data_IF_359349566203
#
_entry.id   IF_359349566203
#
_cell.length_a   1.000
_cell.length_b   1.000
_cell.length_c   1.000
_cell.angle_alpha   90.00
_cell.angle_beta   90.00
_cell.angle_gamma   90.00
#
_symmetry.space_group_name_H-M   'P 1'
#
loop_
_entity.id
_entity.type
_entity.pdbx_description
1 polymer ?
#
# COMPACT_ATOMS: atom_id res chain seq x y z
N UNK A 1 18.16 -7.49 39.60
CA UNK A 1 18.77 -6.31 39.08
C UNK A 1 16.86 -6.13 39.33
N UNK A 2 16.70 -4.45 39.07
CA UNK A 2 15.18 -4.25 39.54
C UNK A 2 14.94 -3.92 38.07
N UNK A 3 13.70 -4.18 38.14
CA UNK A 3 12.86 -4.18 36.90
C UNK A 3 12.53 -3.05 35.78
N UNK A 4 12.55 -2.07 37.28
CA UNK A 4 12.34 -0.41 36.77
C UNK A 4 13.40 -0.29 35.77
N UNK A 5 14.66 -0.52 36.19
CA UNK A 5 16.08 -0.25 35.45
C UNK A 5 16.10 -1.09 33.48
N UNK A 6 15.33 -2.03 34.00
CA UNK A 6 14.71 -3.01 32.63
C UNK A 6 14.04 -2.19 31.79
N UNK A 7 12.83 -1.74 32.23
CA UNK A 7 11.97 -0.85 31.22
C UNK A 7 12.49 0.52 31.03
N UNK A 8 13.44 1.19 31.60
CA UNK A 8 13.48 2.49 31.75
C UNK A 8 14.64 2.24 30.27
N UNK A 9 15.72 1.20 30.68
CA UNK A 9 16.34 0.98 29.15
C UNK A 9 15.94 1.01 27.88
N UNK A 10 14.67 0.06 27.65
CA UNK A 10 13.66 -0.23 26.58
C UNK A 10 13.06 0.79 26.56
N UNK A 11 12.53 2.01 27.20
CA UNK A 11 12.38 3.05 27.04
C UNK A 11 13.24 3.88 25.83
N UNK A 12 14.38 4.03 26.79
CA UNK A 12 15.49 4.64 25.85
C UNK A 12 16.11 4.36 24.66
N UNK A 13 15.89 3.16 24.24
CA UNK A 13 15.73 2.45 22.95
C UNK A 13 14.88 2.43 22.20
N UNK A 14 12.95 2.94 22.52
CA UNK A 14 12.06 3.37 21.79
C UNK A 14 11.54 2.13 21.25
N UNK A 15 11.75 0.58 22.16
CA UNK A 15 11.14 -0.68 22.09
C UNK A 15 10.16 -0.83 22.41
N UNK A 16 9.03 -0.30 22.06
CA UNK A 16 7.71 -0.03 22.56
C UNK A 16 6.72 -1.60 22.78
N UNK A 17 6.80 -2.61 21.79
CA UNK A 17 6.35 -3.55 21.80
C UNK A 17 7.32 -4.74 22.61
N UNK A 18 8.53 -4.86 22.68
CA UNK A 18 9.45 -5.28 23.47
C UNK A 18 8.59 -4.80 25.03
N UNK A 19 8.78 -3.63 25.38
CA UNK A 19 8.39 -3.14 26.82
C UNK A 19 7.09 -4.01 26.86
N UNK A 20 5.85 -3.96 25.95
CA UNK A 20 4.78 -4.53 26.46
C UNK A 20 4.96 -6.00 26.50
N UNK A 21 5.91 -6.93 25.78
CA UNK A 21 5.99 -8.28 26.23
C UNK A 21 6.95 -8.79 27.60
N UNK A 22 7.53 -7.43 27.76
CA UNK A 22 8.52 -7.97 29.05
C UNK A 22 8.04 -7.58 30.09
N UNK A 23 6.85 -6.62 30.24
CA UNK A 23 5.50 -6.26 31.31
C UNK A 23 4.45 -7.63 31.54
N UNK A 24 4.19 -8.39 30.49
CA UNK A 24 3.65 -9.66 30.37
C UNK A 24 4.45 -10.56 31.13
N UNK A 25 5.63 -10.67 30.69
CA UNK A 25 6.24 -11.91 31.47
C UNK A 25 6.98 -11.37 32.53
N UNK A 26 6.90 -10.31 33.51
CA UNK A 26 7.04 -10.77 34.16
C UNK A 26 5.94 -11.08 35.70
N UNK A 27 4.63 -10.56 34.86
CA UNK A 27 3.09 -10.48 35.89
C UNK A 27 2.78 -11.97 35.74
N UNK A 28 2.87 -12.67 34.69
CA UNK A 28 2.52 -13.79 33.85
C UNK A 28 3.78 -15.04 34.54
N UNK A 29 3.16 -15.90 35.53
CA UNK A 29 3.93 -16.68 36.31
C UNK A 29 4.28 -18.61 35.48
N UNK A 30 3.69 -18.24 34.25
CA UNK A 30 3.61 -19.04 33.05
C UNK A 30 4.97 -18.90 32.42
N UNK A 31 5.29 -17.77 32.33
CA UNK A 31 6.68 -17.79 31.76
C UNK A 31 7.84 -17.99 32.30
N UNK A 32 7.37 -18.44 33.76
CA UNK A 32 8.90 -19.13 34.98
C UNK A 32 9.37 -20.80 34.09
N UNK A 33 8.26 -21.50 33.05
CA UNK A 33 8.32 -22.58 32.79
C UNK A 33 9.16 -22.79 31.28
N UNK A 34 9.29 -21.38 30.39
CA UNK A 34 9.83 -20.97 29.49
C UNK A 34 11.75 -21.10 29.54
N UNK A 35 11.94 -21.39 28.52
CA UNK A 35 13.67 -21.02 28.57
C UNK A 35 13.82 -19.56 28.32
N UNK A 36 14.82 -19.29 28.45
CA UNK A 36 15.81 -17.73 28.05
C UNK A 36 15.31 -17.58 26.29
N UNK A 37 16.03 -18.33 25.60
CA UNK A 37 15.33 -18.38 24.48
C UNK A 37 13.66 -18.66 24.07
N UNK A 38 12.79 -19.02 23.94
CA UNK A 38 12.09 -18.59 24.28
C UNK A 38 11.49 -17.56 24.47
N UNK A 39 11.98 -17.11 25.87
CA UNK A 39 11.30 -15.64 26.47
C UNK A 39 11.70 -14.58 25.64
N UNK A 40 13.56 -14.85 25.18
CA UNK A 40 13.78 -13.85 24.36
C UNK A 40 13.29 -13.61 22.67
N UNK A 41 12.82 -14.77 22.12
CA UNK A 41 12.15 -14.71 21.21
C UNK A 41 10.77 -14.00 20.92
N UNK A 42 10.06 -14.85 22.17
CA UNK A 42 8.56 -13.59 22.47
C UNK A 42 8.92 -12.10 22.57
N UNK A 43 9.89 -11.49 23.36
CA UNK A 43 10.05 -10.05 23.35
C UNK A 43 10.77 -9.31 21.69
N UNK A 44 11.65 -10.44 21.01
CA UNK A 44 12.09 -9.78 19.80
C UNK A 44 10.46 -9.75 19.04
N UNK A 45 10.05 -10.61 18.51
CA UNK A 45 8.64 -11.12 18.15
C UNK A 45 7.77 -9.88 18.03
N UNK A 46 7.26 -9.64 19.19
CA UNK A 46 6.34 -8.36 19.78
C UNK A 46 7.02 -7.74 19.13
N UNK A 47 8.51 -6.66 19.54
CA UNK A 47 8.82 -5.51 18.20
C UNK A 47 8.80 -5.67 17.32
N UNK A 48 9.14 -6.79 16.58
CA UNK A 48 8.85 -6.54 15.23
C UNK A 48 7.44 -6.82 14.64
N UNK A 49 6.36 -7.49 15.11
CA UNK A 49 4.91 -7.20 15.05
C UNK A 49 4.82 -5.89 15.40
N UNK A 50 4.66 -4.80 16.05
CA UNK A 50 4.53 -3.79 16.87
C UNK A 50 4.88 -2.61 15.56
N UNK A 51 6.50 -2.94 15.20
CA UNK A 51 6.80 -2.22 13.71
C UNK A 51 6.37 -2.19 12.43
N UNK A 52 6.00 -3.61 12.65
CA UNK A 52 5.20 -3.77 11.58
C UNK A 52 3.82 -3.77 11.35
N UNK A 53 3.19 -3.48 12.12
CA UNK A 53 1.75 -2.60 12.42
C UNK A 53 2.12 -1.28 12.31
N UNK A 54 2.81 -0.92 13.19
CA UNK A 54 2.96 0.65 12.80
C UNK A 54 3.46 1.09 11.47
N UNK A 55 3.93 0.71 10.49
CA UNK A 55 4.49 0.64 9.44
C UNK A 55 2.83 0.65 8.48
N UNK A 56 2.78 -0.25 8.62
CA UNK A 56 1.25 -0.73 7.73
C UNK A 56 0.36 0.58 8.42
N UNK A 57 0.00 1.03 9.29
CA UNK A 57 -0.88 1.88 9.67
C UNK A 57 -0.77 3.38 9.09
N UNK A 58 0.91 3.91 9.09
CA UNK A 58 1.01 4.31 8.55
C UNK A 58 1.13 4.31 6.82
N UNK A 59 1.20 3.50 6.44
CA UNK A 59 0.92 3.33 4.68
C UNK A 59 -0.41 3.88 4.44
N UNK A 60 -0.88 2.99 5.28
CA UNK A 60 -2.92 3.48 4.96
C UNK A 60 -3.10 5.06 5.61
N UNK A 61 -2.43 5.75 6.33
CA UNK A 61 -2.42 7.29 6.37
C UNK A 61 -1.84 7.90 5.09
N UNK A 62 -1.19 7.30 4.35
CA UNK A 62 -0.43 8.16 3.37
C UNK A 62 -1.05 7.44 2.36
N UNK A 63 -1.69 6.36 1.56
CA UNK A 63 -1.88 5.76 0.71
C UNK A 63 -3.29 6.78 -0.28
N UNK A 64 -4.22 7.60 0.71
CA UNK A 64 -5.06 7.85 0.28
C UNK A 64 -6.16 7.23 -0.20
N UNK A 65 -6.05 5.93 -0.03
CA UNK A 65 -7.29 4.83 -0.16
C UNK A 65 -8.57 5.25 0.25
N UNK A 66 -9.75 5.27 0.02
CA UNK A 66 -10.96 5.76 0.10
C UNK A 66 -11.22 4.42 1.19
N UNK A 67 -11.64 3.41 0.28
CA UNK A 67 -12.55 2.46 1.07
C UNK A 67 -11.22 1.26 1.30
N UNK A 68 -11.13 1.64 3.28
CA UNK A 68 -9.80 0.95 3.36
C UNK A 68 -10.45 -0.91 4.28
N UNK A 69 -11.85 -0.68 3.63
CA UNK A 69 -12.18 -2.29 4.19
C UNK A 69 -12.12 -2.79 3.08
N UNK A 70 -12.09 -2.18 2.02
CA UNK A 70 -12.22 -2.97 0.39
C UNK A 70 -11.27 -4.70 0.54
N UNK A 71 -11.81 -5.36 0.17
CA UNK A 71 -10.84 -6.99 0.66
C UNK A 71 -11.05 -7.62 -0.73
N UNK A 72 -9.73 -8.35 -0.69
CA UNK A 72 -9.85 -9.27 -2.39
C UNK A 72 -10.82 -10.75 -1.93
N UNK A 73 -11.20 -10.83 -0.53
CA UNK A 73 -12.24 -11.58 -0.40
C UNK A 73 -13.72 -11.69 -0.82
N UNK A 74 -14.03 -10.19 -0.68
CA UNK A 74 -15.32 -9.67 -0.88
C UNK A 74 -15.40 -9.15 -2.63
N UNK A 75 -14.96 -9.98 -3.45
CA UNK A 75 -14.63 -9.73 -4.63
C UNK A 75 -15.86 -11.32 -5.29
N UNK A 76 -17.41 -10.33 -5.65
CA UNK A 76 -17.95 -11.40 -6.17
C UNK A 76 -17.92 -11.49 -7.79
N UNK A 77 -17.88 -13.16 -8.02
CA UNK A 77 -17.72 -13.85 -9.21
C UNK A 77 -18.18 -13.74 -10.07
N UNK A 78 -19.62 -13.45 -10.09
CA UNK A 78 -20.59 -13.44 -10.56
C UNK A 78 -20.28 -13.85 -12.36
N UNK A 79 -20.62 -14.72 -13.27
CA UNK A 79 -21.00 -14.96 -14.44
C UNK A 79 -20.87 -13.48 -15.42
N UNK A 80 -21.47 -12.69 -14.98
CA UNK A 80 -21.98 -10.94 -16.06
C UNK A 80 -20.64 -10.45 -15.43
N UNK A 81 -20.01 -10.35 -14.56
CA UNK A 81 -18.20 -9.60 -14.41
C UNK A 81 -17.48 -10.26 -15.19
N UNK A 82 -17.40 -11.56 -15.41
CA UNK A 82 -16.19 -12.43 -16.60
C UNK A 82 -14.88 -11.59 -15.55
N UNK A 83 -15.29 -11.95 -14.68
CA UNK A 83 -14.06 -11.79 -13.70
C UNK A 83 -12.98 -13.09 -13.80
N UNK A 84 -12.04 -13.27 -14.06
CA UNK A 84 -11.07 -14.39 -13.77
C UNK A 84 -10.28 -14.50 -12.62
N UNK A 85 -11.24 -15.67 -11.57
CA UNK A 85 -10.73 -15.82 -10.16
C UNK A 85 -9.31 -16.04 -10.06
N UNK A 86 -8.39 -16.85 -11.08
CA UNK A 86 -7.47 -17.43 -10.73
C UNK A 86 -6.51 -16.04 -10.90
N UNK A 87 -6.59 -15.13 -12.04
CA UNK A 87 -6.14 -13.87 -12.20
C UNK A 87 -5.71 -12.80 -10.78
N UNK A 88 -6.92 -13.04 -10.20
CA UNK A 88 -7.48 -11.93 -8.98
C UNK A 88 -6.56 -12.65 -8.07
N UNK A 89 -6.58 -14.01 -7.49
CA UNK A 89 -5.91 -14.51 -6.84
C UNK A 89 -4.70 -14.45 -6.71
N UNK A 90 -3.99 -14.64 -8.27
CA UNK A 90 -2.52 -14.38 -8.83
C UNK A 90 -1.47 -12.35 -8.02
N UNK A 91 -2.85 -12.15 -8.69
CA UNK A 91 -2.42 -10.48 -8.27
C UNK A 91 -2.45 -10.41 -6.74
N UNK A 92 -3.46 -11.41 -5.54
CA UNK A 92 -3.52 -11.22 -4.41
C UNK A 92 -1.85 -11.51 -4.04
N UNK A 93 -1.21 -12.42 -4.22
CA UNK A 93 0.06 -12.57 -3.80
C UNK A 93 1.01 -11.74 -3.91
N UNK A 94 0.67 -10.35 -4.62
CA UNK A 94 1.76 -9.37 -5.13
C UNK A 94 2.72 -9.68 -5.79
N UNK A 95 2.86 -10.75 -6.31
CA UNK A 95 4.01 -10.70 -7.39
C UNK A 95 4.31 -9.84 -8.29
N UNK A 96 3.04 -9.55 -8.98
CA UNK A 96 3.16 -8.50 -9.75
C UNK A 96 4.23 -7.02 -9.19
N UNK A 97 3.99 -7.26 -8.01
CA UNK A 97 4.84 -5.71 -7.51
C UNK A 97 6.39 -6.24 -7.22
N UNK A 98 6.68 -7.41 -7.08
CA UNK A 98 8.24 -7.71 -7.23
C UNK A 98 8.39 -7.96 -9.01
N UNK A 99 7.88 -8.54 -9.41
CA UNK A 99 7.81 -8.27 -10.92
C UNK A 99 8.01 -6.85 -11.26
N UNK A 100 7.42 -5.81 -11.30
CA UNK A 100 7.31 -4.16 -11.45
C UNK A 100 6.18 -4.22 -12.89
N UNK A 101 5.29 -5.12 -12.70
CA UNK A 101 4.45 -5.34 -13.38
C UNK A 101 3.12 -4.03 -13.05
N UNK A 102 2.59 -3.89 -14.19
CA UNK A 102 1.49 -2.53 -14.38
C UNK A 102 0.29 -3.36 -14.72
N UNK A 103 -0.80 -2.72 -13.97
CA UNK A 103 -2.16 -3.71 -14.36
C UNK A 103 -3.40 -2.46 -14.75
N UNK A 104 -3.82 -2.49 -16.00
CA UNK A 104 -5.04 -2.49 -16.43
C UNK A 104 -6.41 -2.46 -16.15
N UNK A 105 -7.56 -2.10 -15.59
CA UNK A 105 -8.31 -2.50 -15.27
C UNK A 105 -9.42 -1.74 -15.56
N UNK A 106 -10.57 -2.59 -16.83
CA UNK A 106 -11.14 -1.84 -17.48
C UNK A 106 -12.27 -2.76 -17.37
N UNK A 107 -13.22 -1.35 -18.03
CA UNK A 107 -15.01 -2.06 -17.76
C UNK A 107 -15.79 -1.06 -17.41
N UNK A 108 -17.08 -1.59 -17.13
CA UNK A 108 -17.86 -0.12 -17.79
C UNK A 108 -18.19 0.84 -16.32
N UNK A 109 -19.10 1.86 -16.09
CA UNK A 109 -18.85 2.37 -14.96
C UNK A 109 -20.06 1.71 -14.09
N UNK A 110 -19.88 0.98 -13.08
CA UNK A 110 -20.79 0.52 -11.37
C UNK A 110 -20.10 -1.10 -11.49
N UNK A 111 -18.80 -1.10 -12.67
CA UNK A 111 -18.67 -2.87 -12.74
C UNK A 111 -17.69 -3.12 -11.21
N UNK A 112 -17.16 -1.78 -10.20
CA UNK A 112 -16.63 -2.50 -9.46
C UNK A 112 -14.79 -2.32 -9.67
N UNK A 113 -14.44 -1.28 -10.63
CA UNK A 113 -12.79 -1.41 -11.21
C UNK A 113 -12.50 -0.65 -9.76
N UNK A 114 -12.51 0.29 -9.37
CA UNK A 114 -12.37 1.39 -8.37
C UNK A 114 -12.55 0.41 -7.39
N UNK A 115 -13.28 -0.52 -6.66
CA UNK A 115 -13.44 -1.62 -5.73
C UNK A 115 -11.94 -2.34 -5.65
N UNK A 116 -11.82 -3.02 -6.97
CA UNK A 116 -11.02 -3.91 -7.52
C UNK A 116 -9.43 -2.74 -7.15
N UNK A 117 -9.37 -2.06 -7.38
CA UNK A 117 -7.73 -1.32 -7.35
C UNK A 117 -7.39 -1.13 -5.66
N UNK A 118 -8.62 -0.75 -5.42
CA UNK A 118 -8.33 -0.48 -3.99
C UNK A 118 -8.64 -1.55 -2.34
N UNK A 119 -8.77 -2.82 -3.14
CA UNK A 119 -8.75 -4.23 -2.39
C UNK A 119 -7.35 -4.70 -2.52
N UNK A 120 -6.87 -4.11 -3.76
CA UNK A 120 -5.60 -4.78 -4.28
C UNK A 120 -4.16 -3.88 -3.33
N UNK A 121 -4.71 -2.66 -3.71
CA UNK A 121 -4.16 -1.64 -2.55
C UNK A 121 -3.72 -2.16 -1.44
N UNK A 122 -4.66 -2.29 -0.86
CA UNK A 122 -5.33 -2.45 0.93
C UNK A 122 -4.40 -3.78 1.14
N UNK A 123 -4.24 -4.79 0.44
CA UNK A 123 -3.74 -6.05 0.62
C UNK A 123 -1.92 -5.42 0.36
N UNK A 124 -1.57 -4.87 -0.43
CA UNK A 124 0.02 -4.28 -0.82
C UNK A 124 0.39 -3.81 0.54
N UNK A 125 -0.59 -2.75 0.90
CA UNK A 125 -0.12 -2.14 2.46
C UNK A 125 0.00 -2.82 3.56
N UNK A 126 -1.04 -3.91 3.34
CA UNK A 126 -0.98 -4.77 4.55
C UNK A 126 0.49 -5.84 4.08
N UNK A 127 0.47 -6.21 3.24
CA UNK A 127 1.98 -6.74 2.96
C UNK A 127 3.41 -5.78 3.43
N UNK A 128 3.38 -4.40 3.52
CA UNK A 128 4.13 -3.72 4.08
C UNK A 128 4.69 -3.03 2.59
N UNK A 129 3.85 -2.91 1.54
CA UNK A 129 4.10 -2.06 0.23
C UNK A 129 3.67 -0.42 0.64
N UNK A 130 4.44 0.35 -0.09
CA UNK A 130 3.45 1.61 -0.36
C UNK A 130 2.88 2.31 -1.07
N UNK A 131 1.53 2.54 -1.23
CA UNK A 131 0.94 2.52 -2.08
C UNK A 131 0.35 4.31 -2.12
N UNK A 132 -0.07 4.75 -3.25
CA UNK A 132 -0.29 5.89 -3.19
C UNK A 132 -1.78 5.81 -4.17
N UNK A 133 -2.90 6.20 -3.84
CA UNK A 133 -4.20 6.48 -4.85
C UNK A 133 -4.58 7.66 -5.21
N UNK A 134 -4.91 7.71 -6.49
CA UNK A 134 -5.35 9.55 -6.94
C UNK A 134 -6.23 8.88 -8.46
N UNK A 135 -7.29 10.14 -8.00
CA UNK A 135 -7.99 9.75 -9.74
C UNK A 135 -7.03 10.62 -10.46
N UNK A 136 -7.10 10.64 -12.00
CA UNK A 136 -6.22 11.12 -12.59
C UNK A 136 -6.75 12.43 -13.17
N UNK A 137 -7.91 12.58 -12.63
CA UNK A 137 -8.33 14.33 -12.96
C UNK A 137 -7.32 15.17 -11.57
N UNK A 138 -7.53 14.75 -10.41
CA UNK A 138 -6.72 15.01 -9.43
C UNK A 138 -5.46 14.99 -9.47
N UNK A 139 -4.94 14.09 -10.25
CA UNK A 139 -3.36 14.74 -10.30
C UNK A 139 -2.89 15.31 -11.57
N UNK A 140 -3.93 15.04 -12.39
CA UNK A 140 -3.38 16.29 -13.63
C UNK A 140 -3.61 17.64 -13.43
N UNK A 141 -4.38 18.19 -11.86
CA UNK A 141 -4.79 19.22 -11.31
C UNK A 141 -3.95 19.71 -10.76
N UNK A 142 -2.79 18.29 -9.77
CA UNK A 142 -1.67 19.11 -9.38
C UNK A 142 -0.58 19.00 -10.36
N UNK A 143 -0.31 18.53 -11.28
CA UNK A 143 0.57 18.46 -12.29
C UNK A 143 0.58 20.07 -12.73
N UNK A 144 -0.58 20.11 -13.31
CA UNK A 144 -0.88 22.24 -13.52
C UNK A 144 -0.28 22.98 -12.48
N UNK A 145 -0.55 23.12 -11.56
CA UNK A 145 -0.33 23.49 -9.93
C UNK A 145 1.32 23.61 -10.00
N UNK A 146 1.70 22.22 -9.96
CA UNK A 146 3.20 22.18 -9.73
C UNK A 146 4.02 22.40 -10.64
N UNK A 147 3.58 23.03 -12.11
CA UNK A 147 4.25 23.76 -12.87
C UNK A 147 3.99 25.07 -12.92
N UNK A 148 3.34 25.76 -12.34
CA UNK A 148 3.13 26.80 -11.66
C UNK A 148 4.19 27.59 -11.00
N UNK A 149 4.09 27.13 -10.09
CA UNK A 149 5.22 26.82 -8.67
C UNK A 149 6.29 26.62 -8.59
N UNK A 150 6.44 26.05 -9.82
CA UNK A 150 7.80 25.22 -9.77
C UNK A 150 8.29 24.07 -9.27
N UNK A 151 7.28 23.15 -8.64
CA UNK A 151 7.55 21.85 -7.90
C UNK A 151 7.55 20.81 -8.66
N UNK A 152 7.12 20.68 -10.03
CA UNK A 152 7.03 19.63 -10.54
C UNK A 152 7.86 18.68 -10.61
N UNK A 153 9.26 19.15 -10.34
CA UNK A 153 10.30 18.03 -10.24
C UNK A 153 10.38 16.77 -9.15
N UNK A 154 9.94 17.56 -7.63
CA UNK A 154 9.40 17.05 -6.71
C UNK A 154 8.51 16.06 -6.23
N UNK A 155 6.87 16.69 -7.29
CA UNK A 155 5.79 16.19 -7.50
C UNK A 155 6.40 14.81 -8.21
N UNK A 156 6.92 14.66 -9.20
CA UNK A 156 7.29 13.36 -10.41
C UNK A 156 8.20 12.64 -8.58
N UNK A 157 9.50 12.81 -8.10
CA UNK A 157 10.24 12.20 -7.45
C UNK A 157 9.29 11.57 -6.31
N UNK A 158 7.95 12.30 -5.91
CA UNK A 158 7.03 11.69 -4.85
C UNK A 158 6.47 10.62 -5.47
N UNK A 159 5.79 10.49 -6.52
CA UNK A 159 5.43 9.47 -7.14
C UNK A 159 6.32 8.68 -7.40
N UNK A 160 7.29 8.55 -7.48
CA UNK A 160 8.57 7.46 -8.29
C UNK A 160 8.53 6.53 -6.92
N UNK A 161 8.52 7.42 -5.96
CA UNK A 161 8.46 6.88 -4.24
C UNK A 161 7.84 5.36 -4.26
N UNK A 162 6.30 5.34 -4.81
CA UNK A 162 5.61 4.71 -4.08
C UNK A 162 5.87 2.97 -4.73
N UNK A 163 5.58 2.19 -4.36
CA UNK A 163 5.76 0.40 -5.11
C UNK A 163 4.52 0.45 -5.57
N UNK A 164 3.20 0.96 -5.22
CA UNK A 164 1.67 0.86 -5.71
C UNK A 164 2.01 2.27 -6.29
N UNK A 165 1.41 2.88 -7.53
CA UNK A 165 0.26 3.75 -7.91
C UNK A 165 -0.94 3.10 -8.32
N UNK A 166 -1.62 3.93 -8.24
CA UNK A 166 -3.15 3.74 -8.80
C UNK A 166 -3.74 5.00 -9.06
N UNK A 167 -3.93 4.74 -10.71
CA UNK A 167 -4.28 6.28 -11.07
C UNK A 167 -5.89 5.27 -11.41
N UNK A 168 -6.94 5.65 -10.82
CA UNK A 168 -8.61 5.70 -10.88
C UNK A 168 -8.99 6.55 -11.91
N UNK A 169 -10.07 6.22 -12.64
CA UNK A 169 -10.79 6.81 -13.34
C UNK A 169 -10.26 7.71 -14.52
N UNK A 170 -9.09 6.75 -15.42
CA UNK A 170 -8.44 7.86 -15.99
C UNK A 170 -9.15 7.52 -17.54
N UNK A 171 -9.23 8.50 -18.24
CA UNK A 171 -9.87 8.55 -19.34
C UNK A 171 -11.45 8.70 -19.70
N UNK A 172 -11.95 9.34 -18.19
CA UNK A 172 -13.41 10.16 -18.04
C UNK A 172 -13.60 11.40 -18.48
N UNK A 173 -12.51 12.57 -18.77
CA UNK A 173 -12.41 13.59 -19.39
C UNK A 173 -11.21 13.64 -20.42
N UNK A 174 -11.68 14.39 -21.25
CA UNK A 174 -10.61 14.51 -22.62
C UNK A 174 -9.06 15.13 -21.82
N UNK A 175 -8.11 14.30 -21.87
CA UNK A 175 -6.87 14.42 -21.82
C UNK A 175 -6.28 15.21 -22.94
N UNK A 176 -5.68 16.41 -22.55
CA UNK A 176 -4.60 17.51 -23.29
C UNK A 176 -3.61 16.90 -23.78
N UNK A 177 -3.00 17.40 -25.02
CA UNK A 177 -1.59 16.44 -25.07
C UNK A 177 -0.22 17.12 -24.28
N UNK A 178 -0.56 18.13 -23.36
CA UNK A 178 0.73 18.33 -22.10
C UNK A 178 -0.06 18.00 -21.06
N UNK A 179 -0.95 17.59 -20.95
CA UNK A 179 -1.25 16.58 -19.53
C UNK A 179 -0.70 15.25 -19.98
N UNK A 180 -1.07 15.00 -21.19
CA UNK A 180 -0.54 13.37 -21.50
C UNK A 180 0.94 13.11 -21.18
N UNK A 181 1.75 14.17 -21.92
CA UNK A 181 3.15 14.11 -21.70
C UNK A 181 3.62 13.92 -20.97
N UNK A 182 2.75 14.99 -19.60
CA UNK A 182 3.33 15.36 -18.25
C UNK A 182 2.79 13.62 -17.02
N UNK A 183 1.67 13.27 -17.90
CA UNK A 183 1.93 11.90 -17.31
C UNK A 183 2.47 10.82 -17.63
N UNK A 184 2.54 10.83 -19.12
CA UNK A 184 3.58 9.54 -19.20
C UNK A 184 5.05 9.66 -18.75
N UNK A 185 5.41 10.74 -18.32
CA UNK A 185 6.53 11.46 -17.55
C UNK A 185 6.70 10.55 -16.35
N UNK A 186 5.60 11.09 -15.33
CA UNK A 186 5.56 10.18 -14.06
C UNK A 186 5.15 8.47 -14.32
N UNK A 187 4.97 7.91 -15.42
CA UNK A 187 4.74 6.93 -15.69
C UNK A 187 5.76 6.27 -15.92
N UNK A 188 6.40 6.45 -16.93
CA UNK A 188 8.32 6.60 -17.74
C UNK A 188 9.08 6.55 -16.47
N UNK A 189 9.23 7.43 -15.34
CA UNK A 189 10.26 7.67 -14.36
C UNK A 189 10.02 6.23 -13.27
N UNK A 190 8.38 6.04 -13.85
CA UNK A 190 7.92 4.28 -12.95
C UNK A 190 8.39 3.49 -13.30
N UNK A 191 8.23 3.19 -14.36
CA UNK A 191 8.78 1.93 -15.20
C UNK A 191 9.87 1.00 -14.71
N UNK A 192 10.02 -0.08 -14.63
CA UNK A 192 10.85 -1.19 -14.15
C UNK A 192 11.27 -0.74 -12.75
N UNK A 193 10.78 0.30 -11.88
CA UNK A 193 11.12 0.44 -10.80
C UNK A 193 10.13 0.34 -9.68
N UNK A 194 8.86 0.07 -10.00
CA UNK A 194 7.60 0.38 -9.57
C UNK A 194 6.61 -0.55 -10.48
N UNK A 195 5.14 -0.67 -10.02
CA UNK A 195 3.91 -0.81 -10.13
C UNK A 195 3.34 0.03 -10.54
N UNK A 196 2.38 0.14 -11.69
CA UNK A 196 0.92 0.81 -11.67
C UNK A 196 -0.28 0.24 -12.00
N UNK A 197 -1.67 0.51 -11.31
CA UNK A 197 -2.62 0.25 -11.48
C UNK A 197 -3.45 0.90 -12.09
N UNK A 198 -3.83 0.63 -13.21
CA UNK A 198 -4.99 2.29 -13.90
C UNK A 198 -6.06 1.42 -14.23
N UNK A 199 -7.32 2.21 -13.82
CA UNK A 199 -8.45 1.61 -14.00
C UNK A 199 -9.26 2.87 -15.07
N UNK A 200 -9.78 2.21 -15.94
CA UNK A 200 -10.51 3.21 -16.99
C UNK A 200 -12.03 2.44 -17.70
N UNK A 201 -12.44 3.47 -18.29
CA UNK A 201 -13.53 2.63 -19.10
C UNK A 201 -13.68 2.70 -20.34
N UNK A 202 -12.35 3.23 -21.06
CA UNK A 202 -12.18 3.25 -22.03
C UNK A 202 -11.73 1.74 -22.71
N UNK A 203 -12.06 1.24 -24.16
CA UNK A 203 -11.53 -0.22 -24.26
C UNK A 203 -9.79 0.43 -24.70
N UNK A 204 -9.10 -0.93 -23.68
CA UNK A 204 -7.99 -0.79 -24.89
C UNK A 204 -7.53 -1.13 -26.33
N UNK A 205 -7.39 -0.11 -26.99
CA UNK A 205 -7.06 -0.52 -28.45
C UNK A 205 -5.89 -0.69 -28.83
N UNK A 206 -5.60 -2.59 -29.27
CA UNK A 206 -4.54 -2.55 -29.98
C UNK A 206 -4.05 -1.93 -30.50
#
# INVERSE_FOLDING_TARGET
MNSSIVINKILELNYKGFKEAYIRQIEDINYNQLSFDERLYDLLDSEYLYLKNKRVEMNFKLSRIKDKQAVIEEIDYLPQRKLNKSLILSLASMNFLKAKQNIIINGKTGTGKSFLAQAIGNRAINEGFTVYYIRTSTLLEEIKLSRIDGSYTNLVKRFARYKLLILDDFGISPISVDDATNLFEIIETRNQLSSTIITSQLPVKD
#
